data_IF_794524326406
#
_entry.id   IF_794524326406
#
_cell.length_a   1.000
_cell.length_b   1.000
_cell.length_c   1.000
_cell.angle_alpha   90.00
_cell.angle_beta   90.00
_cell.angle_gamma   90.00
#
_symmetry.space_group_name_H-M   'P 1'
#
loop_
_entity.id
_entity.type
_entity.pdbx_description
1 polymer ?
#
# COMPACT_ATOMS: atom_id res chain seq x y z
N UNK A 1 30.79 -7.50 30.33
CA UNK A 1 31.44 -7.39 28.77
C UNK A 1 30.88 -6.80 27.73
N UNK A 2 31.81 -5.59 27.37
CA UNK A 2 31.67 -4.57 26.29
C UNK A 2 31.77 -5.01 24.57
N UNK A 3 31.03 -4.97 23.64
CA UNK A 3 30.92 -4.86 22.67
C UNK A 3 32.24 -4.70 21.95
N UNK A 4 32.79 -4.95 21.39
CA UNK A 4 34.02 -4.11 20.96
C UNK A 4 33.22 -3.76 19.18
N UNK A 5 33.19 -2.06 18.98
CA UNK A 5 33.41 -1.80 18.05
C UNK A 5 34.28 -1.83 16.87
N UNK A 6 33.76 -2.86 15.26
CA UNK A 6 35.26 -3.19 15.16
C UNK A 6 35.71 -1.60 14.39
N UNK A 7 37.41 -1.10 14.20
CA UNK A 7 37.88 -0.48 13.82
C UNK A 7 37.68 -0.48 12.33
N UNK A 8 37.43 0.17 11.37
CA UNK A 8 37.61 0.35 10.00
C UNK A 8 38.82 1.34 9.54
N UNK A 9 39.44 1.38 9.04
CA UNK A 9 40.25 2.30 8.34
C UNK A 9 39.78 3.33 7.06
N UNK A 10 40.22 4.11 6.81
CA UNK A 10 39.75 5.70 5.85
C UNK A 10 40.03 4.73 4.49
N UNK A 11 39.11 4.45 4.03
CA UNK A 11 38.50 4.60 2.35
C UNK A 11 37.78 5.69 1.41
N UNK A 12 38.06 6.65 1.23
CA UNK A 12 37.18 7.87 0.61
C UNK A 12 35.63 6.98 -0.28
N UNK A 13 34.63 7.38 0.71
CA UNK A 13 33.80 6.99 0.57
C UNK A 13 32.81 7.28 2.04
N UNK A 14 31.96 8.56 1.65
CA UNK A 14 30.94 8.41 2.95
C UNK A 14 30.05 7.35 3.43
N UNK A 15 30.88 7.07 4.50
CA UNK A 15 29.70 5.98 5.42
C UNK A 15 28.71 6.77 5.75
N UNK A 16 27.53 6.45 4.86
CA UNK A 16 26.08 6.97 5.40
C UNK A 16 25.47 6.13 6.40
N UNK A 17 26.23 5.79 7.50
CA UNK A 17 25.04 5.27 8.30
C UNK A 17 23.83 5.01 8.56
N UNK A 18 23.20 3.81 8.53
CA UNK A 18 21.93 3.30 7.97
C UNK A 18 20.91 4.35 9.00
N UNK A 19 20.16 5.42 8.41
CA UNK A 19 19.60 5.52 8.66
C UNK A 19 18.05 5.00 9.22
N UNK A 20 18.09 4.95 10.77
CA UNK A 20 16.82 3.69 11.45
C UNK A 20 15.90 4.02 10.69
N UNK A 21 14.92 3.31 10.09
CA UNK A 21 13.48 3.51 9.77
C UNK A 21 12.47 4.21 10.31
N UNK A 22 12.14 4.84 10.18
CA UNK A 22 11.18 5.95 10.81
C UNK A 22 9.97 5.14 11.77
N UNK A 23 9.71 5.37 12.70
CA UNK A 23 8.31 4.38 13.08
C UNK A 23 7.01 5.04 11.92
N UNK A 24 6.62 3.85 11.13
CA UNK A 24 5.21 4.32 10.26
C UNK A 24 4.10 3.99 11.19
N UNK A 25 4.46 4.26 13.06
CA UNK A 25 2.88 4.22 13.44
C UNK A 25 2.30 3.19 12.61
N UNK A 26 0.98 3.37 13.17
CA UNK A 26 -0.16 2.35 12.69
C UNK A 26 -0.26 1.84 10.88
N UNK A 27 0.64 3.22 9.86
CA UNK A 27 0.77 2.42 8.72
C UNK A 27 1.68 1.26 8.49
N UNK A 28 0.71 0.62 7.54
CA UNK A 28 0.85 -0.51 7.10
C UNK A 28 1.28 -0.36 5.58
N UNK A 29 2.69 -0.35 5.24
CA UNK A 29 3.20 0.34 4.17
C UNK A 29 3.62 -0.85 3.51
N UNK A 30 3.73 -1.05 2.29
CA UNK A 30 4.26 -1.99 1.07
C UNK A 30 5.17 -1.65 0.20
N UNK A 31 6.07 -2.06 -0.24
CA UNK A 31 6.99 -1.78 -1.84
C UNK A 31 7.12 -2.43 -2.15
N UNK A 32 6.69 -2.48 -3.70
CA UNK A 32 7.41 -3.58 -4.49
C UNK A 32 7.81 -3.02 -5.99
N UNK A 33 7.95 -3.99 -7.14
CA UNK A 33 8.85 -3.62 -8.11
C UNK A 33 8.47 -3.95 -9.55
N UNK A 34 7.76 -3.55 -10.26
CA UNK A 34 7.43 -4.48 -11.30
C UNK A 34 8.56 -4.47 -12.12
N UNK A 35 8.80 -6.25 -12.90
CA UNK A 35 9.28 -6.93 -13.11
C UNK A 35 10.21 -6.24 -14.61
N UNK A 36 9.11 -5.63 -15.06
CA UNK A 36 9.19 -5.23 -16.62
C UNK A 36 9.99 -3.78 -16.86
N UNK A 37 10.20 -3.45 -16.24
CA UNK A 37 10.30 -1.74 -16.09
C UNK A 37 10.82 -1.01 -15.04
N UNK A 38 11.08 -1.78 -13.56
CA UNK A 38 11.73 -1.76 -12.75
C UNK A 38 10.83 -0.47 -11.91
N UNK A 39 9.51 -0.27 -12.15
CA UNK A 39 9.15 0.86 -11.58
C UNK A 39 8.30 0.46 -10.50
N UNK A 40 8.61 1.80 -9.86
CA UNK A 40 8.39 1.06 -7.56
C UNK A 40 7.02 1.57 -7.20
N UNK A 41 6.14 0.54 -6.77
CA UNK A 41 5.05 0.74 -6.66
C UNK A 41 4.75 1.12 -5.16
N UNK A 42 4.66 1.99 -4.18
CA UNK A 42 4.50 2.08 -2.58
C UNK A 42 3.07 2.04 -2.57
N UNK A 43 2.33 1.51 -1.53
CA UNK A 43 1.32 1.27 -1.00
C UNK A 43 1.47 2.16 0.66
N UNK A 44 0.77 2.49 1.18
CA UNK A 44 0.44 2.80 2.43
C UNK A 44 -0.75 2.95 3.06
N UNK A 45 -1.27 1.94 3.72
CA UNK A 45 -2.88 1.69 4.04
C UNK A 45 -2.99 2.18 5.66
N UNK A 46 -3.91 2.74 6.17
CA UNK A 46 -4.79 3.21 7.53
C UNK A 46 -5.64 2.51 7.34
N UNK A 47 -6.05 1.45 8.76
CA UNK A 47 -7.22 1.32 8.76
C UNK A 47 -7.92 1.59 9.83
N UNK A 48 -9.24 2.08 10.19
CA UNK A 48 -9.90 2.84 10.77
C UNK A 48 -10.12 2.62 12.42
N UNK A 49 -9.60 3.27 13.30
CA UNK A 49 -9.61 2.40 14.83
C UNK A 49 -11.27 2.62 14.90
N UNK A 50 -12.30 3.64 14.27
CA UNK A 50 -13.48 3.62 14.30
C UNK A 50 -14.24 3.93 13.20
N UNK A 51 -15.62 3.65 13.07
CA UNK A 51 -16.52 3.91 11.71
C UNK A 51 -16.35 2.30 11.01
N UNK A 52 -17.69 2.18 10.51
CA UNK A 52 -17.44 0.30 10.24
C UNK A 52 -18.50 0.65 8.63
N UNK A 53 -18.07 0.00 7.89
CA UNK A 53 -19.03 -0.12 6.71
C UNK A 53 -20.34 -0.63 7.12
N UNK A 54 -21.18 -0.70 6.27
CA UNK A 54 -22.60 -1.61 6.35
C UNK A 54 -22.79 -3.05 6.77
N UNK A 55 -21.22 -3.81 6.57
CA UNK A 55 -21.49 -5.14 6.44
C UNK A 55 -20.41 -5.25 7.67
N UNK A 56 -20.17 -4.09 8.38
CA UNK A 56 -19.22 -4.57 9.77
C UNK A 56 -17.69 -4.55 9.60
N UNK A 57 -17.18 -4.00 8.40
CA UNK A 57 -16.13 -4.33 8.10
C UNK A 57 -15.15 -2.72 8.25
N UNK A 58 -13.89 -2.76 9.36
CA UNK A 58 -12.99 -1.53 9.17
C UNK A 58 -13.01 -0.89 7.88
N UNK A 59 -13.35 0.45 7.79
CA UNK A 59 -13.29 1.78 6.43
C UNK A 59 -11.67 1.47 6.59
N UNK A 60 -10.89 1.86 5.64
CA UNK A 60 -9.60 1.82 5.14
C UNK A 60 -9.10 2.67 4.10
N UNK A 61 -8.09 3.84 4.51
CA UNK A 61 -7.82 4.86 3.73
C UNK A 61 -6.10 4.35 3.12
N UNK A 62 -6.14 4.00 1.83
CA UNK A 62 -5.06 3.76 1.10
C UNK A 62 -4.19 4.83 0.06
N UNK A 63 -3.16 4.92 0.07
CA UNK A 63 -2.35 6.23 -0.67
C UNK A 63 -1.93 4.99 -1.10
N UNK A 64 -1.11 5.52 -2.66
CA UNK A 64 -0.69 4.38 -3.41
C UNK A 64 -0.37 5.64 -4.52
N UNK A 65 1.56 5.37 -4.98
CA UNK A 65 1.96 5.57 -6.00
C UNK A 65 2.51 4.57 -6.86
N UNK A 66 2.23 3.93 -8.00
CA UNK A 66 2.44 3.41 -9.07
C UNK A 66 2.93 3.70 -9.87
N UNK A 67 4.42 3.23 -10.63
CA UNK A 67 4.27 3.91 -12.20
C UNK A 67 4.21 5.47 -12.37
N UNK A 68 4.89 6.46 -11.59
CA UNK A 68 4.56 7.57 -11.80
C UNK A 68 3.47 7.94 -11.33
N UNK A 69 2.11 7.73 -11.30
CA UNK A 69 0.92 8.10 -10.62
C UNK A 69 0.61 7.52 -9.45
N UNK A 70 0.14 8.84 -8.62
CA UNK A 70 -0.12 9.07 -6.93
C UNK A 70 -1.46 9.19 -7.18
N UNK A 71 -2.26 7.97 -6.12
CA UNK A 71 -4.03 8.09 -6.22
C UNK A 71 -3.97 7.71 -4.57
N UNK A 72 -5.10 8.78 -4.21
CA UNK A 72 -5.64 8.01 -2.65
C UNK A 72 -6.96 7.75 -2.68
N UNK A 73 -7.89 6.76 -2.17
CA UNK A 73 -9.09 6.18 -1.98
C UNK A 73 -9.13 5.93 -0.44
N UNK A 74 -10.56 5.67 -0.10
CA UNK A 74 -11.03 5.22 0.83
C UNK A 74 -11.50 3.73 0.38
N UNK A 75 -11.53 3.03 1.17
CA UNK A 75 -12.39 1.36 1.02
C UNK A 75 -13.12 1.32 2.03
N UNK A 76 -14.60 1.63 1.46
CA UNK A 76 -15.71 1.28 2.70
C UNK A 76 -16.19 -0.04 2.53
N UNK A 77 -15.39 -0.78 1.60
CA UNK A 77 -15.68 -2.61 1.81
C UNK A 77 -16.84 -2.60 1.96
N UNK A 78 -18.00 -1.79 0.90
CA UNK A 78 -19.11 -2.04 0.40
C UNK A 78 -19.39 -3.35 -0.55
N UNK A 79 -20.09 -4.12 -0.77
CA UNK A 79 -20.95 -4.90 -1.90
C UNK A 79 -21.20 -3.86 -2.82
N UNK A 80 -20.80 -4.05 -4.10
CA UNK A 80 -21.47 -3.16 -5.04
C UNK A 80 -22.47 -4.07 -5.58
N UNK A 81 -22.86 -5.38 -5.71
CA UNK A 81 -23.45 -6.28 -6.57
C UNK A 81 -22.77 -6.91 -6.83
N UNK A 82 -23.21 -8.42 -7.25
CA UNK A 82 -22.69 -9.82 -8.53
C UNK A 82 -23.58 -9.88 -9.68
N UNK A 83 -23.40 -8.80 -10.42
CA UNK A 83 -24.23 -9.32 -12.47
C UNK A 83 -23.61 -10.15 -12.78
N UNK A 84 -22.77 -11.24 -12.26
CA UNK A 84 -22.32 -12.31 -12.87
C UNK A 84 -22.98 -13.12 -13.13
N UNK A 85 -24.62 -13.28 -12.38
CA UNK A 85 -25.56 -14.68 -12.33
C UNK A 85 -25.99 -14.60 -14.04
N UNK A 86 -26.27 -13.45 -15.00
CA UNK A 86 -26.03 -13.71 -16.36
C UNK A 86 -25.59 -12.51 -17.61
N UNK A 87 -24.72 -13.32 -17.72
CA UNK A 87 -24.03 -11.97 -19.40
C UNK A 87 -25.13 -12.40 -20.45
N UNK A 88 -26.18 -13.04 -20.29
CA UNK A 88 -27.27 -13.05 -21.22
C UNK A 88 -28.68 -12.22 -21.40
N UNK A 89 -28.68 -11.50 -20.00
CA UNK A 89 -29.94 -11.33 -19.58
C UNK A 89 -29.95 -9.89 -20.11
N UNK A 90 -29.02 -9.33 -20.39
CA UNK A 90 -29.09 -7.54 -21.19
C UNK A 90 -29.41 -7.52 -22.49
N UNK A 91 -30.17 -8.01 -22.79
CA UNK A 91 -31.11 -7.40 -24.47
C UNK A 91 -32.03 -7.15 -23.54
N UNK A 92 -31.84 -5.68 -23.20
CA UNK A 92 -33.05 -4.48 -22.60
C UNK A 92 -33.80 -4.51 -24.37
N UNK A 93 -34.46 -4.64 -24.27
CA UNK A 93 -35.66 -4.21 -25.10
C UNK A 93 -35.86 -2.59 -25.10
N UNK A 94 -34.91 -2.46 -26.24
CA UNK A 94 -35.45 -0.68 -26.75
C UNK A 94 -36.68 -0.51 -27.55
N UNK A 95 -38.20 -0.52 -26.87
CA UNK A 95 -39.28 0.06 -27.48
C UNK A 95 -40.07 1.59 -26.99
#
# INVERSE_FOLDING_TARGET
EDPEAPSAELGLGRYVEPETPADPGKWIVNRDSNPIDDTATVVARLVADEGRSQYGRAVTFTARCKSNKTEAYLNWNTYVGDDSSSVYEDWKYVT
#
